data_IF_933224270520
#
_entry.id   IF_933224270520
#
_cell.length_a   1.000
_cell.length_b   1.000
_cell.length_c   1.000
_cell.angle_alpha   90.00
_cell.angle_beta   90.00
_cell.angle_gamma   90.00
#
_symmetry.space_group_name_H-M   'P 1'
#
loop_
_entity.id
_entity.type
_entity.pdbx_description
1 polymer ?
#
# COMPACT_ATOMS: atom_id res chain seq x y z
N UNK A 1 76.31 55.27 -32.04
CA UNK A 1 75.76 56.26 -30.51
C UNK A 1 74.24 55.61 -29.95
N UNK A 2 74.13 54.87 -28.76
CA UNK A 2 73.01 54.37 -27.87
C UNK A 2 73.03 53.14 -27.51
N UNK A 3 73.89 53.12 -26.45
CA UNK A 3 73.51 52.30 -24.91
C UNK A 3 72.41 51.82 -24.76
N UNK A 4 71.77 50.22 -24.15
CA UNK A 4 72.92 49.57 -23.26
C UNK A 4 71.57 48.01 -23.37
N UNK A 5 71.80 46.85 -22.70
CA UNK A 5 71.41 46.13 -21.81
C UNK A 5 69.73 46.00 -21.75
N UNK A 6 69.80 44.23 -21.34
CA UNK A 6 69.95 43.13 -21.10
C UNK A 6 68.86 42.41 -20.57
N UNK A 7 69.12 41.40 -20.33
CA UNK A 7 68.05 40.64 -19.19
C UNK A 7 67.23 39.47 -19.67
N UNK A 8 66.70 38.28 -19.83
CA UNK A 8 66.53 37.50 -19.24
C UNK A 8 65.15 37.17 -18.33
N UNK A 9 64.51 35.99 -18.22
CA UNK A 9 63.53 35.52 -17.34
C UNK A 9 61.87 36.04 -17.56
N UNK A 10 60.90 36.00 -18.14
CA UNK A 10 60.23 34.93 -17.01
C UNK A 10 59.19 34.55 -17.83
N UNK A 11 59.16 33.22 -18.30
CA UNK A 11 57.80 32.56 -19.29
C UNK A 11 57.40 31.59 -18.11
N UNK A 12 56.59 32.43 -16.66
CA UNK A 12 56.59 31.22 -15.92
C UNK A 12 55.36 32.14 -14.72
N UNK A 13 54.14 32.42 -15.41
CA UNK A 13 53.23 33.24 -14.62
C UNK A 13 51.89 33.54 -15.17
N UNK A 14 51.57 32.51 -16.32
CA UNK A 14 49.83 32.86 -16.62
C UNK A 14 49.16 31.45 -16.14
N UNK A 15 49.28 31.19 -15.40
CA UNK A 15 48.35 29.56 -14.98
C UNK A 15 47.78 29.58 -13.57
N UNK A 16 47.32 30.93 -13.25
CA UNK A 16 46.21 31.08 -11.72
C UNK A 16 45.46 32.00 -11.81
N UNK A 17 44.42 32.03 -11.57
CA UNK A 17 42.96 33.37 -11.29
C UNK A 17 42.23 33.06 -12.87
N UNK A 18 41.69 32.40 -12.99
CA UNK A 18 39.86 32.52 -13.08
C UNK A 18 39.40 31.91 -12.06
N UNK A 19 39.42 33.07 -10.21
CA UNK A 19 38.72 32.68 -9.37
C UNK A 19 37.27 32.26 -9.90
N UNK A 20 36.95 31.09 -9.40
CA UNK A 20 35.05 30.61 -9.23
C UNK A 20 34.43 31.37 -8.40
N UNK A 21 34.71 32.09 -8.22
CA UNK A 21 33.84 33.36 -7.48
C UNK A 21 32.59 33.50 -7.54
N UNK A 22 31.75 31.95 -7.52
CA UNK A 22 30.23 31.80 -7.73
C UNK A 22 29.63 31.89 -6.37
N UNK A 23 30.08 33.16 -5.72
CA UNK A 23 29.79 33.70 -4.63
C UNK A 23 27.97 33.21 -4.79
N UNK A 24 27.52 32.63 -3.96
CA UNK A 24 26.43 32.29 -3.83
C UNK A 24 25.70 32.71 -2.40
N UNK A 25 25.39 34.16 -2.59
CA UNK A 25 24.17 34.66 -2.08
C UNK A 25 24.01 34.12 -0.74
N UNK A 26 24.35 33.79 0.15
CA UNK A 26 23.80 32.71 1.29
C UNK A 26 22.65 33.68 1.45
N UNK A 27 21.81 33.21 1.18
CA UNK A 27 20.15 34.10 2.04
C UNK A 27 20.35 33.47 3.57
N UNK A 28 20.72 34.40 4.47
CA UNK A 28 20.86 33.89 6.03
C UNK A 28 19.53 33.98 6.58
N UNK A 29 18.48 33.12 6.41
CA UNK A 29 17.63 32.36 6.83
C UNK A 29 17.15 31.21 7.62
N UNK A 30 17.82 31.00 9.02
CA UNK A 30 17.38 30.22 10.06
C UNK A 30 18.37 29.00 10.45
N UNK A 31 19.38 28.92 11.59
CA UNK A 31 19.98 28.05 11.62
C UNK A 31 18.89 26.85 12.51
N UNK A 32 17.59 25.76 11.41
CA UNK A 32 17.61 24.41 11.51
C UNK A 32 18.26 23.63 10.46
N UNK A 33 18.82 22.85 11.26
CA UNK A 33 19.89 21.58 10.32
C UNK A 33 19.31 21.23 9.54
N UNK A 34 19.12 21.52 8.05
CA UNK A 34 19.03 20.73 6.89
C UNK A 34 19.51 19.36 7.23
N UNK A 35 18.33 18.65 7.56
CA UNK A 35 18.53 17.16 6.91
C UNK A 35 17.87 17.03 6.15
N UNK A 36 18.74 16.50 5.28
CA UNK A 36 18.57 15.98 3.55
C UNK A 36 17.89 14.28 3.57
N UNK A 37 17.24 14.00 4.41
CA UNK A 37 16.96 12.80 4.62
C UNK A 37 14.93 13.16 4.94
N UNK A 38 15.09 14.84 5.09
CA UNK A 38 13.70 15.10 5.96
C UNK A 38 12.92 16.21 4.53
N UNK A 39 11.86 15.15 3.90
CA UNK A 39 11.28 15.97 2.87
C UNK A 39 10.63 17.05 3.14
N UNK A 40 10.19 18.16 2.20
CA UNK A 40 9.78 19.03 2.41
C UNK A 40 7.86 18.74 2.33
N UNK A 41 7.47 20.09 2.61
CA UNK A 41 6.12 20.52 2.86
C UNK A 41 5.41 19.81 1.19
N UNK A 42 6.29 21.04 0.67
CA UNK A 42 6.08 20.28 -1.11
C UNK A 42 6.25 19.05 -1.48
N UNK A 43 6.94 18.64 -1.40
CA UNK A 43 7.60 17.06 -1.61
C UNK A 43 6.59 16.13 -1.35
N UNK A 44 5.68 16.04 0.30
CA UNK A 44 4.93 15.30 0.82
C UNK A 44 3.56 15.34 0.06
N UNK A 45 3.25 16.54 -0.15
CA UNK A 45 2.42 16.69 -1.18
C UNK A 45 2.12 16.16 -2.47
N UNK A 46 3.43 16.26 -3.10
CA UNK A 46 3.42 16.12 -4.64
C UNK A 46 4.32 14.86 -4.85
N UNK A 47 4.20 13.80 -3.66
CA UNK A 47 4.76 12.47 -3.92
C UNK A 47 3.11 11.70 -4.00
N UNK A 48 3.41 10.96 -5.19
CA UNK A 48 2.15 9.83 -4.98
C UNK A 48 2.95 8.52 -5.38
N UNK A 49 2.90 8.15 -4.37
CA UNK A 49 4.32 6.65 -4.29
C UNK A 49 3.12 5.92 -3.02
N UNK A 50 3.23 4.58 -3.10
CA UNK A 50 2.43 3.55 -1.83
C UNK A 50 1.43 3.21 -2.54
N UNK A 51 0.77 2.61 -1.53
CA UNK A 51 -0.43 1.77 -1.32
C UNK A 51 -2.00 2.07 -0.65
N UNK A 52 -1.59 3.20 -0.36
CA UNK A 52 -2.99 4.20 1.10
C UNK A 52 -3.88 4.82 -0.67
N UNK A 53 -4.34 4.07 -1.76
CA UNK A 53 -5.10 4.45 -2.65
C UNK A 53 -6.27 5.76 -1.87
N UNK A 54 -6.65 5.98 -1.08
CA UNK A 54 -7.77 6.79 -0.22
C UNK A 54 -6.85 8.09 -0.41
N UNK A 55 -5.27 7.92 0.52
CA UNK A 55 -4.55 9.08 0.85
C UNK A 55 -4.22 10.10 -0.54
N UNK A 56 -3.64 8.89 -1.71
CA UNK A 56 -3.77 8.89 -2.84
C UNK A 56 -4.77 10.08 -3.63
N UNK A 57 -6.09 9.67 -3.50
CA UNK A 57 -7.10 9.54 -4.04
C UNK A 57 -7.41 11.50 -3.43
N UNK A 58 -7.56 11.71 -2.54
CA UNK A 58 -7.34 12.92 -2.10
C UNK A 58 -6.37 13.90 -2.86
N UNK A 59 -4.65 13.76 -2.65
CA UNK A 59 -3.98 14.45 -2.67
C UNK A 59 -4.34 14.54 -4.59
N UNK A 60 -4.69 13.51 -5.24
CA UNK A 60 -5.24 14.08 -6.71
C UNK A 60 -6.15 15.09 -6.43
N UNK A 61 -7.20 15.35 -5.99
CA UNK A 61 -8.39 15.37 -5.99
C UNK A 61 -7.62 17.49 -5.55
N UNK A 62 -6.94 17.41 -4.14
CA UNK A 62 -6.64 18.81 -3.72
C UNK A 62 -5.84 19.68 -4.81
N UNK A 63 -4.60 18.64 -5.46
CA UNK A 63 -4.47 19.24 -6.59
C UNK A 63 -4.91 19.16 -7.48
N UNK A 64 -5.69 19.13 -8.34
CA UNK A 64 -6.53 19.35 -9.71
C UNK A 64 -7.53 20.51 -8.90
N UNK A 65 -8.15 20.71 -7.97
CA UNK A 65 -8.74 21.65 -7.27
C UNK A 65 -7.70 23.17 -7.02
N UNK A 66 -6.34 22.69 -6.50
CA UNK A 66 -5.59 24.10 -6.36
C UNK A 66 -5.31 24.97 -8.01
N UNK A 67 -5.03 23.79 -9.17
CA UNK A 67 -5.05 23.84 -10.28
C UNK A 67 -6.07 24.76 -10.73
N UNK A 68 -7.57 24.30 -11.01
CA UNK A 68 -8.64 24.85 -11.32
C UNK A 68 -8.98 26.25 -10.27
N UNK A 69 -8.36 26.57 -9.33
CA UNK A 69 -8.75 27.73 -8.55
C UNK A 69 -7.44 29.10 -9.02
N UNK A 70 -6.75 28.28 -9.74
CA UNK A 70 -5.47 29.27 -9.81
C UNK A 70 -5.81 29.61 -11.28
N UNK A 71 -6.46 28.89 -12.24
CA UNK A 71 -7.08 29.34 -13.49
C UNK A 71 -7.96 30.35 -13.47
N UNK A 72 -8.61 30.64 -12.55
CA UNK A 72 -9.87 31.60 -11.67
C UNK A 72 -9.14 32.57 -11.60
N UNK A 73 -7.92 33.04 -10.91
CA UNK A 73 -7.08 33.80 -10.27
C UNK A 73 -6.05 34.50 -11.39
N UNK A 74 -5.37 33.23 -11.88
CA UNK A 74 -4.35 33.96 -12.54
C UNK A 74 -3.95 32.55 -13.45
N UNK A 75 -4.39 32.93 -14.56
CA UNK A 75 -4.39 31.70 -16.25
C UNK A 75 -2.79 31.47 -16.26
N UNK A 76 -1.90 32.45 -16.32
CA UNK A 76 -0.70 32.35 -16.79
C UNK A 76 0.02 31.54 -15.94
N UNK A 77 0.00 31.78 -14.68
CA UNK A 77 0.27 30.94 -13.30
C UNK A 77 0.06 29.23 -13.31
N UNK A 78 -0.99 29.47 -13.88
CA UNK A 78 -2.27 27.57 -13.95
C UNK A 78 -1.22 26.75 -15.11
N UNK A 79 -1.14 27.37 -16.34
CA UNK A 79 -0.35 26.94 -17.19
C UNK A 79 0.91 26.56 -16.86
N UNK A 80 1.60 27.89 -16.81
CA UNK A 80 3.40 27.10 -16.11
C UNK A 80 3.68 25.86 -14.96
N UNK A 81 2.00 26.42 -14.06
CA UNK A 81 2.10 25.31 -12.80
C UNK A 81 1.49 23.92 -13.44
N UNK A 82 1.18 23.90 -13.91
CA UNK A 82 1.07 22.59 -15.17
C UNK A 82 1.78 21.83 -16.13
N UNK A 83 2.56 22.77 -16.69
CA UNK A 83 3.73 22.17 -17.34
C UNK A 83 5.00 21.93 -16.79
N UNK A 84 4.98 22.84 -15.27
CA UNK A 84 6.13 22.11 -14.21
C UNK A 84 5.68 20.70 -13.95
N UNK A 85 4.37 20.61 -13.66
CA UNK A 85 4.22 19.44 -12.88
C UNK A 85 4.42 18.05 -14.10
N UNK A 86 3.78 18.39 -15.33
CA UNK A 86 3.54 17.26 -16.43
C UNK A 86 5.53 17.11 -16.57
N UNK A 87 6.18 18.00 -16.76
CA UNK A 87 7.50 18.04 -16.70
C UNK A 87 8.30 16.67 -15.64
N UNK A 88 8.03 17.57 -14.46
CA UNK A 88 8.53 16.60 -13.00
C UNK A 88 7.97 15.42 -13.17
N UNK A 89 6.74 15.08 -13.87
CA UNK A 89 6.26 13.47 -13.80
C UNK A 89 7.37 13.09 -14.99
N UNK A 90 7.34 13.50 -16.23
CA UNK A 90 7.91 12.96 -17.14
C UNK A 90 9.48 12.40 -16.49
N UNK A 91 10.09 13.12 -15.74
CA UNK A 91 11.18 13.01 -15.28
C UNK A 91 11.50 11.70 -14.44
N UNK A 92 10.33 11.77 -13.29
CA UNK A 92 10.25 10.71 -12.17
C UNK A 92 9.85 9.20 -12.99
N UNK A 93 9.30 9.69 -14.38
CA UNK A 93 8.61 8.07 -14.68
C UNK A 93 9.98 7.75 -15.57
N UNK A 94 10.54 8.54 -16.18
CA UNK A 94 11.94 8.19 -16.97
C UNK A 94 13.24 7.44 -15.88
N UNK A 95 12.99 8.05 -14.66
CA UNK A 95 13.97 7.75 -13.45
C UNK A 95 13.39 6.15 -13.49
N UNK A 96 12.01 5.75 -13.32
CA UNK A 96 11.39 4.32 -12.99
C UNK A 96 10.96 4.43 -11.82
N UNK A 97 10.54 5.89 -11.48
CA UNK A 97 9.26 6.06 -10.71
C UNK A 97 7.82 5.55 -11.04
N UNK A 98 6.76 4.74 -10.57
CA UNK A 98 6.07 4.70 -10.45
C UNK A 98 4.59 5.79 -9.74
N UNK A 99 4.63 7.12 -10.37
CA UNK A 99 3.41 7.66 -10.21
C UNK A 99 2.21 7.77 -10.17
N UNK A 100 1.59 7.71 -9.14
CA UNK A 100 -0.13 6.82 -9.01
C UNK A 100 -1.22 8.37 -8.91
N UNK A 101 -1.11 9.31 -9.70
CA UNK A 101 -1.98 10.64 -9.77
C UNK A 101 -3.29 10.26 -10.56
N UNK A 102 -3.84 9.09 -11.12
CA UNK A 102 -4.77 9.19 -12.50
C UNK A 102 -6.10 8.66 -10.89
N UNK A 103 -6.81 9.38 -10.85
CA UNK A 103 -7.92 9.80 -10.42
C UNK A 103 -9.33 8.32 -10.27
N UNK A 104 -9.11 8.12 -11.80
CA UNK A 104 -10.13 6.67 -12.27
C UNK A 104 -9.30 5.53 -11.53
N UNK A 105 -7.90 5.66 -12.02
CA UNK A 105 -7.56 4.20 -11.21
C UNK A 105 -7.23 4.32 -9.79
N UNK A 106 -7.04 5.16 -9.29
CA UNK A 106 -7.51 5.10 -7.79
C UNK A 106 -8.72 5.04 -7.00
N UNK A 107 -9.26 4.90 -7.77
CA UNK A 107 -11.09 4.50 -7.16
C UNK A 107 -11.33 3.32 -7.90
N UNK A 108 -10.56 2.89 -8.46
CA UNK A 108 -10.62 1.10 -9.36
C UNK A 108 -9.52 0.86 -8.12
N UNK A 109 -8.78 1.24 -7.81
CA UNK A 109 -8.12 0.09 -6.63
C UNK A 109 -8.56 0.28 -5.36
N UNK A 110 -9.75 1.28 -4.66
CA UNK A 110 -10.36 1.17 -3.58
C UNK A 110 -10.73 -0.16 -3.81
N UNK A 111 -12.10 0.22 -4.89
CA UNK A 111 -13.15 -0.88 -5.32
C UNK A 111 -12.17 -2.87 -5.13
N UNK A 112 -10.84 -2.62 -5.84
CA UNK A 112 -10.59 -4.01 -5.81
C UNK A 112 -10.03 -4.31 -4.22
N UNK A 113 -9.54 -3.18 -3.54
CA UNK A 113 -9.27 -3.85 -2.29
C UNK A 113 -10.55 -3.52 -1.61
N UNK A 114 -11.15 -3.64 -1.23
CA UNK A 114 -12.80 -3.42 -0.76
C UNK A 114 -13.35 -4.94 -1.22
N UNK A 115 -13.00 -5.54 -2.40
CA UNK A 115 -13.61 -6.68 -2.87
C UNK A 115 -12.91 -7.73 -2.41
N UNK A 116 -11.80 -7.56 -2.33
CA UNK A 116 -10.32 -8.62 -1.73
C UNK A 116 -10.70 -8.51 -0.03
N UNK A 117 -11.33 -7.60 0.62
CA UNK A 117 -11.58 -7.56 2.18
C UNK A 117 -12.64 -8.74 2.20
N UNK A 118 -13.81 -8.15 1.35
CA UNK A 118 -14.87 -9.12 1.11
C UNK A 118 -14.73 -10.73 0.76
N UNK A 119 -13.75 -10.45 -0.23
CA UNK A 119 -13.52 -12.17 -0.52
C UNK A 119 -12.83 -13.09 0.89
N UNK A 120 -11.78 -12.23 1.40
CA UNK A 120 -11.43 -12.93 2.75
C UNK A 120 -12.25 -12.81 3.86
N UNK A 121 -12.65 -12.12 4.45
CA UNK A 121 -13.90 -12.13 5.43
C UNK A 121 -14.90 -13.49 4.41
N UNK A 122 -15.38 -13.56 3.58
CA UNK A 122 -16.41 -14.97 3.41
C UNK A 122 -15.42 -16.16 3.61
N UNK A 123 -14.26 -16.00 2.81
CA UNK A 123 -13.11 -17.53 3.26
C UNK A 123 -13.21 -17.60 4.91
N UNK A 124 -13.17 -16.35 5.44
CA UNK A 124 -12.84 -16.83 7.00
C UNK A 124 -13.88 -17.02 7.45
N UNK A 125 -15.44 -16.78 7.36
CA UNK A 125 -16.58 -17.10 7.80
C UNK A 125 -16.91 -18.84 7.61
N UNK A 126 -16.63 -19.38 5.99
CA UNK A 126 -16.88 -20.14 5.50
C UNK A 126 -15.95 -21.44 6.50
N UNK A 127 -14.61 -21.01 6.59
CA UNK A 127 -13.81 -21.64 7.51
C UNK A 127 -14.22 -22.06 9.16
N UNK A 128 -15.05 -21.33 9.77
CA UNK A 128 -15.67 -21.12 10.75
C UNK A 128 -16.93 -22.00 10.31
N UNK A 129 -17.92 -21.79 9.70
CA UNK A 129 -19.15 -22.24 9.51
C UNK A 129 -18.63 -24.28 9.25
N UNK A 130 -17.63 -24.29 8.04
CA UNK A 130 -17.17 -25.90 8.31
C UNK A 130 -16.53 -26.80 9.59
N UNK A 131 -15.84 -25.55 9.72
CA UNK A 131 -15.30 -26.14 11.67
C UNK A 131 -16.78 -26.28 12.32
N UNK A 132 -17.34 -25.28 12.97
CA UNK A 132 -18.61 -25.74 13.47
C UNK A 132 -19.76 -27.15 12.96
N UNK A 133 -19.94 -27.68 11.13
CA UNK A 133 -20.44 -28.44 11.07
C UNK A 133 -19.28 -29.40 10.77
N UNK A 134 -18.17 -29.77 10.71
CA UNK A 134 -17.47 -30.91 11.08
C UNK A 134 -17.90 -31.27 12.57
N UNK A 135 -17.40 -30.60 13.82
CA UNK A 135 -17.57 -30.80 14.63
C UNK A 135 -18.87 -31.18 14.99
N UNK A 136 -19.97 -30.45 14.82
CA UNK A 136 -21.94 -30.77 15.13
C UNK A 136 -21.93 -32.86 14.11
N UNK A 137 -20.79 -32.91 13.01
CA UNK A 137 -21.33 -34.18 12.37
C UNK A 137 -20.70 -35.38 13.46
N UNK A 138 -19.51 -34.95 13.90
CA UNK A 138 -18.68 -35.98 14.79
C UNK A 138 -19.61 -36.38 16.12
N UNK A 139 -19.79 -35.45 16.41
CA UNK A 139 -21.07 -35.27 17.38
C UNK A 139 -21.84 -36.12 17.46
N UNK A 140 -22.88 -36.14 15.99
CA UNK A 140 -23.98 -36.79 15.79
C UNK A 140 -23.48 -37.88 15.43
N UNK A 141 -22.38 -38.37 15.08
CA UNK A 141 -21.92 -39.84 14.42
C UNK A 141 -21.58 -40.33 15.62
N UNK A 142 -21.27 -40.17 17.31
CA UNK A 142 -20.60 -40.39 18.23
C UNK A 142 -22.11 -40.42 18.78
N UNK A 143 -23.21 -39.67 19.22
CA UNK A 143 -24.75 -40.34 19.63
C UNK A 143 -25.05 -41.25 18.74
N UNK A 144 -25.14 -41.37 17.77
CA UNK A 144 -25.76 -42.36 16.66
C UNK A 144 -25.15 -43.67 17.08
N UNK A 145 -23.74 -43.85 17.48
CA UNK A 145 -23.14 -45.43 17.63
C UNK A 145 -23.27 -45.90 19.25
N UNK A 146 -23.88 -44.26 20.12
CA UNK A 146 -23.84 -45.09 21.60
C UNK A 146 -25.62 -45.63 21.75
N UNK A 147 -26.10 -44.79 20.66
CA UNK A 147 -27.78 -45.38 20.77
C UNK A 147 -27.97 -46.87 20.61
N UNK A 148 -26.86 -46.87 18.85
CA UNK A 148 -27.03 -48.37 18.43
C UNK A 148 -26.35 -49.60 19.27
N UNK A 149 -25.15 -49.00 20.25
CA UNK A 149 -25.01 -49.55 21.57
C UNK A 149 -25.82 -49.81 22.52
N UNK A 150 -26.86 -49.26 22.68
CA UNK A 150 -27.70 -49.38 23.96
C UNK A 150 -28.58 -50.01 22.94
N UNK A 151 -29.50 -49.89 22.03
CA UNK A 151 -30.60 -51.14 21.42
C UNK A 151 -29.97 -52.03 21.28
N UNK A 152 -29.15 -52.27 20.51
CA UNK A 152 -28.21 -53.95 20.80
C UNK A 152 -28.05 -54.63 22.14
N UNK A 153 -27.72 -53.88 23.15
CA UNK A 153 -27.56 -54.70 24.19
C UNK A 153 -28.71 -54.54 24.79
N UNK A 154 -30.00 -53.92 25.04
CA UNK A 154 -31.65 -54.16 25.22
C UNK A 154 -31.76 -55.47 24.10
N UNK A 155 -31.86 -55.55 22.68
CA UNK A 155 -32.63 -56.27 21.74
C UNK A 155 -31.77 -57.71 22.09
N UNK A 156 -30.37 -57.57 22.77
CA UNK A 156 -29.90 -59.10 22.51
C UNK A 156 -30.45 -59.31 24.65
N UNK A 157 -30.62 -58.82 25.65
CA UNK A 157 -30.97 -59.21 26.56
C UNK A 157 -32.56 -60.00 26.25
N UNK A 158 -33.28 -58.98 25.30
CA UNK A 158 -34.69 -59.47 25.10
C UNK A 158 -34.38 -61.40 23.71
N UNK A 159 -33.39 -61.12 23.06
CA UNK A 159 -33.23 -62.53 22.55
C UNK A 159 -33.01 -63.08 23.67
N UNK A 160 -31.97 -63.17 24.81
CA UNK A 160 -31.65 -63.92 25.61
C UNK A 160 -33.18 -64.62 26.60
N UNK A 161 -33.98 -63.69 26.90
CA UNK A 161 -34.88 -63.95 27.23
C UNK A 161 -35.59 -64.59 26.59
N UNK A 162 -36.29 -64.23 25.99
CA UNK A 162 -36.94 -65.23 24.66
C UNK A 162 -36.55 -66.98 24.55
N UNK A 163 -35.22 -67.29 24.35
CA UNK A 163 -34.97 -68.46 24.19
C UNK A 163 -34.97 -69.48 25.43
N UNK A 164 -35.07 -68.26 26.75
CA UNK A 164 -35.05 -68.86 27.70
C UNK A 164 -36.45 -69.12 28.44
N UNK A 165 -37.59 -68.44 27.51
CA UNK A 165 -38.83 -69.07 27.52
C UNK A 165 -39.36 -67.77 28.72
N UNK A 166 -38.53 -67.14 28.98
CA UNK A 166 -39.29 -65.77 30.25
C UNK A 166 -39.66 -64.83 29.17
N UNK A 167 -40.06 -64.64 28.07
CA UNK A 167 -40.56 -63.47 28.04
C UNK A 167 -41.53 -64.36 27.02
N UNK A 168 -43.06 -63.79 26.95
CA UNK A 168 -44.32 -63.88 26.17
C UNK A 168 -44.01 -62.95 25.13
N UNK A 169 -44.17 -63.00 23.69
CA UNK A 169 -44.76 -61.88 23.36
C UNK A 169 -46.41 -61.97 23.15
N UNK A 170 -47.17 -60.92 22.97
CA UNK A 170 -48.55 -60.73 22.31
C UNK A 170 -48.31 -59.87 21.48
N UNK A 171 -48.57 -60.77 20.55
CA UNK A 171 -48.14 -60.37 19.00
C UNK A 171 -49.69 -59.64 18.72
N UNK A 172 -49.93 -58.08 18.20
CA UNK A 172 -50.96 -57.18 18.00
C UNK A 172 -50.24 -57.40 16.57
#
# INVERSE_FOLDING_TARGET
MGASDDKKSDVKSLQSNLSTDFEFNVLKKSTEKFDPRKKTKKEKRDTFKGRDYKTLLKKAQDRKDRIEKLKEVAPEKAVALEGNIKFDKAIRQASGEKVKDNIELLKKGIKRKEKMKDRRKKKWDQRKQNEKKEKASKQMKRRMNIEKRKDTVKENKIKKSKKKGRVVIKSS
#
